data_IF_346420797194
#
_entry.id   IF_346420797194
#
_cell.length_a   1.000
_cell.length_b   1.000
_cell.length_c   1.000
_cell.angle_alpha   90.00
_cell.angle_beta   90.00
_cell.angle_gamma   90.00
#
_symmetry.space_group_name_H-M   'P 1'
#
loop_
_entity.id
_entity.type
_entity.pdbx_description
1 polymer ?
#
# COMPACT_ATOMS: atom_id res chain seq x y z
N UNK A 1 9.40 15.61 -23.15
CA UNK A 1 8.37 15.61 -22.15
C UNK A 1 8.49 16.41 -20.63
N UNK A 2 8.32 17.18 -20.29
CA UNK A 2 8.84 17.92 -19.02
C UNK A 2 8.16 17.17 -17.70
N UNK A 3 8.88 16.09 -17.06
CA UNK A 3 8.37 15.56 -16.00
C UNK A 3 8.21 16.57 -14.80
N UNK A 4 7.30 16.23 -14.27
CA UNK A 4 7.13 17.36 -13.12
C UNK A 4 7.56 16.59 -11.58
N UNK A 5 9.27 17.05 -11.47
CA UNK A 5 9.83 16.51 -10.26
C UNK A 5 8.64 17.21 -9.07
N UNK A 6 7.78 16.29 -8.42
CA UNK A 6 7.29 16.57 -6.98
C UNK A 6 8.54 16.58 -5.62
N UNK A 7 9.45 16.87 -5.30
CA UNK A 7 10.23 17.31 -4.02
C UNK A 7 9.51 17.82 -3.12
N UNK A 8 9.51 16.86 -2.18
CA UNK A 8 9.06 17.06 -0.31
C UNK A 8 10.64 17.65 -0.22
N UNK A 9 10.30 19.23 -0.10
CA UNK A 9 11.94 19.92 -0.10
C UNK A 9 12.73 18.97 1.78
N UNK A 10 13.26 18.81 1.45
CA UNK A 10 14.64 18.92 1.35
C UNK A 10 15.39 19.97 2.29
N UNK A 11 16.01 20.55 3.27
CA UNK A 11 16.43 21.73 3.77
C UNK A 11 17.55 22.57 2.72
N UNK A 12 17.46 22.30 1.41
CA UNK A 12 18.00 23.35 0.48
C UNK A 12 17.63 23.65 -0.95
N UNK A 13 17.67 24.41 -1.25
CA UNK A 13 17.67 24.79 -2.60
C UNK A 13 18.41 24.54 -3.97
N UNK A 14 17.84 24.35 -4.95
CA UNK A 14 18.93 24.43 -6.10
C UNK A 14 18.07 25.31 -7.23
N UNK A 15 18.75 25.70 -7.99
CA UNK A 15 18.31 27.29 -8.44
C UNK A 15 17.95 27.16 -10.34
N UNK A 16 16.91 25.96 -10.61
CA UNK A 16 16.99 25.14 -11.59
C UNK A 16 15.68 24.97 -12.09
N UNK A 17 14.61 25.02 -10.98
CA UNK A 17 13.44 24.56 -10.84
C UNK A 17 12.49 25.44 -10.23
N UNK A 18 11.16 26.03 -10.57
CA UNK A 18 10.23 26.84 -10.31
C UNK A 18 9.26 25.26 -9.13
N UNK A 19 9.98 26.00 -8.15
CA UNK A 19 9.68 24.86 -6.93
C UNK A 19 8.10 25.67 -5.90
N UNK A 20 7.31 25.05 -6.31
CA UNK A 20 6.08 25.43 -5.49
C UNK A 20 6.13 24.38 -4.25
N UNK A 21 6.33 25.25 -2.75
CA UNK A 21 5.99 24.33 -1.80
C UNK A 21 4.65 24.42 -1.41
N UNK A 22 4.37 23.30 -2.00
CA UNK A 22 2.64 22.52 -1.46
C UNK A 22 2.98 22.62 0.37
N UNK A 23 2.42 22.81 1.51
CA UNK A 23 2.00 22.60 2.55
C UNK A 23 0.66 21.77 2.61
N UNK A 24 1.14 20.45 2.49
CA UNK A 24 0.04 19.27 2.72
C UNK A 24 -0.45 18.81 3.98
N UNK A 25 -1.89 19.32 4.89
CA UNK A 25 -2.52 18.66 5.45
C UNK A 25 -2.71 16.87 5.07
N UNK A 26 -2.48 16.43 5.98
CA UNK A 26 -2.58 14.73 5.90
C UNK A 26 -4.28 14.62 5.43
N UNK A 27 -4.96 15.09 5.34
CA UNK A 27 -6.44 15.02 5.20
C UNK A 27 -6.62 15.61 3.62
N UNK A 28 -5.49 16.63 3.09
CA UNK A 28 -5.97 16.59 1.74
C UNK A 28 -5.48 15.55 0.68
N UNK A 29 -4.29 15.02 1.40
CA UNK A 29 -3.62 13.33 0.62
C UNK A 29 -4.61 12.48 0.78
N UNK A 30 -5.47 12.14 1.42
CA UNK A 30 -6.90 11.36 2.12
C UNK A 30 -7.67 11.53 1.43
N UNK A 31 -8.21 12.33 0.67
CA UNK A 31 -9.09 13.22 -0.19
C UNK A 31 -9.11 13.04 -1.29
N UNK A 32 -7.67 13.31 -2.00
CA UNK A 32 -6.74 12.52 -2.94
C UNK A 32 -7.45 11.34 -3.34
N UNK A 33 -6.52 10.52 -2.55
CA UNK A 33 -6.68 9.27 -2.19
C UNK A 33 -8.29 8.34 -2.64
N UNK A 34 -9.47 8.95 -1.70
CA UNK A 34 -10.28 8.64 -2.29
C UNK A 34 -11.13 9.21 -3.46
N UNK A 35 -10.81 10.58 -3.91
CA UNK A 35 -11.50 10.75 -5.23
C UNK A 35 -10.43 9.53 -6.45
N UNK A 36 -9.53 9.31 -6.17
CA UNK A 36 -8.16 8.19 -7.38
C UNK A 36 -9.42 7.16 -6.80
N UNK A 37 -8.96 6.70 -6.02
CA UNK A 37 -10.06 5.10 -5.24
C UNK A 37 -11.36 4.89 -6.03
N UNK A 38 -12.39 6.26 -6.34
CA UNK A 38 -13.72 5.93 -6.57
C UNK A 38 -13.59 6.31 -8.27
N UNK A 39 -12.77 7.08 -8.84
CA UNK A 39 -12.66 7.08 -10.41
C UNK A 39 -11.88 6.27 -11.10
N UNK A 40 -11.12 5.76 -10.92
CA UNK A 40 -10.08 4.67 -11.28
C UNK A 40 -10.42 3.34 -11.11
N UNK A 41 -10.40 2.30 -12.44
CA UNK A 41 -10.10 1.07 -12.35
C UNK A 41 -8.59 0.54 -11.98
N UNK A 42 -8.25 0.86 -11.92
CA UNK A 42 -6.73 0.80 -11.45
C UNK A 42 -6.58 0.77 -10.10
N UNK A 43 -5.15 -0.62 -9.44
CA UNK A 43 -4.68 0.09 -7.92
C UNK A 43 -4.24 1.00 -7.99
N UNK A 44 -4.86 2.26 -6.98
CA UNK A 44 -4.16 3.38 -6.77
C UNK A 44 -3.52 2.65 -5.02
N UNK A 45 -2.05 3.40 -5.34
CA UNK A 45 -0.78 3.24 -4.18
C UNK A 45 -1.43 3.31 -3.37
N UNK A 46 -1.04 2.52 -2.08
CA UNK A 46 -1.53 2.94 -0.88
C UNK A 46 -1.10 4.39 -0.61
N UNK A 47 -2.20 4.89 0.81
CA UNK A 47 -1.75 6.29 1.23
C UNK A 47 -1.06 5.88 2.92
N UNK A 48 -0.06 6.61 2.81
CA UNK A 48 1.04 6.25 4.20
C UNK A 48 -0.05 6.33 5.45
N UNK A 49 0.28 5.91 6.02
CA UNK A 49 -0.10 6.02 7.60
C UNK A 49 -0.45 7.25 8.19
N UNK A 50 -1.24 8.21 8.69
CA UNK A 50 -1.12 9.44 9.22
C UNK A 50 -0.05 9.83 9.95
N UNK A 51 0.74 10.67 10.22
CA UNK A 51 1.50 11.06 11.23
C UNK A 51 0.80 11.31 12.38
N UNK A 52 1.60 10.41 13.52
CA UNK A 52 1.07 10.37 15.15
C UNK A 52 1.84 11.62 15.65
N UNK A 53 0.62 12.67 15.85
CA UNK A 53 1.09 13.67 16.59
C UNK A 53 2.17 13.51 17.86
N UNK A 54 2.23 12.34 18.98
CA UNK A 54 3.48 12.26 20.00
C UNK A 54 4.82 12.37 19.55
N UNK A 55 5.28 11.98 18.51
CA UNK A 55 6.29 11.63 17.43
C UNK A 55 6.86 12.41 16.98
N UNK A 56 5.99 13.78 16.48
CA UNK A 56 6.75 14.84 15.45
C UNK A 56 7.59 15.52 15.88
N UNK A 57 8.23 15.17 17.34
CA UNK A 57 9.76 16.00 17.54
C UNK A 57 10.43 15.00 17.30
N UNK A 58 10.18 13.98 17.35
CA UNK A 58 11.64 13.06 16.57
C UNK A 58 11.58 13.21 15.39
N UNK A 59 13.03 13.58 14.95
CA UNK A 59 13.66 13.72 13.52
C UNK A 59 13.16 12.66 12.40
N UNK A 60 13.95 11.58 13.15
CA UNK A 60 13.91 10.31 12.23
C UNK A 60 12.64 9.80 11.71
N UNK A 61 10.95 10.10 13.02
CA UNK A 61 9.93 9.84 12.47
C UNK A 61 9.28 10.82 11.33
N UNK A 62 9.80 11.92 11.46
CA UNK A 62 9.52 13.16 10.44
C UNK A 62 9.98 13.16 9.39
N UNK A 63 11.03 12.38 8.72
CA UNK A 63 11.90 12.50 7.91
C UNK A 63 11.44 10.99 7.54
N UNK A 64 11.07 9.81 8.32
CA UNK A 64 10.14 8.82 7.31
C UNK A 64 8.79 8.95 6.79
N UNK A 65 8.03 9.54 7.60
CA UNK A 65 6.87 10.15 6.85
C UNK A 65 7.13 11.13 5.80
N UNK A 66 8.10 12.04 5.83
CA UNK A 66 8.43 12.81 4.53
C UNK A 66 8.81 11.74 3.19
N UNK A 67 9.40 10.54 3.48
CA UNK A 67 9.95 9.66 2.59
C UNK A 67 8.62 9.23 1.90
N UNK A 68 7.87 8.40 3.42
CA UNK A 68 6.65 7.92 2.58
C UNK A 68 6.00 8.50 1.65
N UNK A 69 5.44 9.92 2.21
CA UNK A 69 4.64 10.67 1.04
C UNK A 69 5.31 11.00 -0.42
N UNK A 70 6.46 11.29 -0.13
CA UNK A 70 7.20 11.26 -1.63
C UNK A 70 7.30 10.39 -2.20
N UNK A 71 6.97 9.07 -1.65
CA UNK A 71 7.18 7.64 -2.73
C UNK A 71 5.84 7.64 -3.48
N UNK A 72 5.21 7.68 -2.30
CA UNK A 72 3.38 8.05 -2.42
C UNK A 72 2.91 8.93 -3.74
N UNK A 73 3.53 9.82 -3.98
CA UNK A 73 3.60 10.81 -5.29
C UNK A 73 4.11 10.09 -6.26
N UNK A 74 5.69 9.93 -6.05
CA UNK A 74 6.33 9.21 -7.41
C UNK A 74 5.44 8.15 -7.80
N UNK A 75 4.89 7.75 -7.06
CA UNK A 75 3.85 6.22 -7.77
C UNK A 75 3.24 6.90 -8.27
N UNK A 76 2.08 7.90 -8.51
CA UNK A 76 1.11 8.49 -8.84
C UNK A 76 1.79 9.08 -10.26
N UNK A 77 2.41 10.07 -9.99
CA UNK A 77 3.24 10.61 -11.48
C UNK A 77 3.93 9.53 -12.08
N UNK A 78 4.33 8.93 -12.00
CA UNK A 78 4.86 7.88 -13.04
C UNK A 78 3.82 6.82 -13.85
N UNK A 79 2.41 7.38 -13.16
CA UNK A 79 1.08 6.74 -13.67
C UNK A 79 0.54 7.57 -14.35
N UNK A 80 0.78 7.30 -15.88
CA UNK A 80 -0.48 8.55 -16.44
C UNK A 80 -1.92 8.73 -16.47
N UNK A 81 -2.23 7.67 -16.22
CA UNK A 81 -3.83 7.43 -16.07
C UNK A 81 -4.22 8.37 -14.24
N UNK A 82 -3.21 8.59 -13.30
CA UNK A 82 -2.97 9.52 -12.20
C UNK A 82 -2.25 10.94 -12.56
N UNK A 83 -1.26 10.90 -13.56
CA UNK A 83 -0.90 12.33 -13.78
C UNK A 83 -2.02 13.08 -14.19
N UNK A 84 -2.29 12.57 -15.04
CA UNK A 84 -4.00 13.72 -15.87
C UNK A 84 -5.03 13.70 -15.50
N UNK A 85 -4.63 13.12 -14.56
CA UNK A 85 -6.56 13.03 -13.40
C UNK A 85 -7.10 14.30 -13.30
N UNK A 86 -8.07 14.20 -13.48
CA UNK A 86 -8.29 16.26 -13.26
C UNK A 86 -8.47 16.43 -11.87
N UNK A 87 -8.90 15.36 -10.91
CA UNK A 87 -8.44 15.24 -9.41
C UNK A 87 -7.72 15.76 -9.25
N UNK A 88 -6.00 15.46 -9.62
CA UNK A 88 -5.02 15.15 -9.34
C UNK A 88 -4.52 16.26 -10.07
N UNK A 89 -4.31 16.86 -10.82
CA UNK A 89 -4.20 18.27 -11.42
C UNK A 89 -4.80 19.38 -10.65
N UNK A 90 -6.19 18.77 -10.30
CA UNK A 90 -7.07 19.93 -8.97
C UNK A 90 -6.65 20.17 -7.42
N UNK A 91 -5.75 18.93 -7.17
CA UNK A 91 -5.24 19.01 -5.96
C UNK A 91 -4.03 19.80 -5.85
N UNK A 92 -3.12 19.85 -6.96
CA UNK A 92 -1.51 20.56 -7.21
C UNK A 92 -2.36 22.05 -7.90
N UNK A 93 -3.67 22.57 -7.87
CA UNK A 93 -3.75 23.31 -8.30
C UNK A 93 -3.73 24.71 -7.46
N UNK A 94 -3.77 26.11 -7.56
CA UNK A 94 -3.57 26.97 -6.62
C UNK A 94 -5.05 27.54 -6.02
N UNK A 95 -6.10 26.61 -6.94
CA UNK A 95 -7.63 26.60 -6.32
C UNK A 95 -7.88 25.62 -5.28
N UNK A 96 -7.26 25.12 -4.84
CA UNK A 96 -7.52 23.84 -3.48
C UNK A 96 -7.23 24.67 -2.58
N UNK A 97 -8.44 24.98 -1.90
CA UNK A 97 -8.56 25.15 -0.35
C UNK A 97 -8.25 24.12 0.53
N UNK A 98 -7.82 24.57 1.66
CA UNK A 98 -7.37 23.45 2.93
C UNK A 98 -8.95 23.33 3.44
N UNK A 99 -9.96 24.35 3.20
CA UNK A 99 -11.04 24.23 4.00
C UNK A 99 -12.09 23.01 3.10
N UNK A 100 -11.74 23.01 1.72
CA UNK A 100 -12.56 21.67 0.89
C UNK A 100 -12.64 20.50 1.29
N UNK A 101 -11.38 20.43 1.98
CA UNK A 101 -11.01 18.93 2.64
C UNK A 101 -11.88 18.91 3.90
N UNK A 102 -13.27 19.19 3.55
CA UNK A 102 -13.92 18.48 4.74
C UNK A 102 -14.21 16.75 4.38
N UNK A 103 -14.06 16.24 5.92
CA UNK A 103 -14.23 14.72 5.96
C UNK A 103 -15.76 14.58 5.41
N UNK A 104 -15.81 13.99 4.49
CA UNK A 104 -16.96 13.36 3.79
C UNK A 104 -17.47 12.32 5.17
N UNK A 105 -17.68 13.16 6.42
CA UNK A 105 -18.63 12.64 7.57
C UNK A 105 -20.11 12.50 6.48
N UNK A 106 -20.55 11.13 6.22
CA UNK A 106 -21.74 11.01 6.23
C UNK A 106 -22.40 11.22 7.61
N UNK A 107 -22.62 12.60 7.67
CA UNK A 107 -23.37 13.41 8.78
C UNK A 107 -24.68 13.04 8.78
N UNK A 108 -25.24 12.56 9.89
CA UNK A 108 -26.86 12.46 10.09
C UNK A 108 -27.72 12.14 9.40
N UNK A 109 -28.08 11.13 10.05
CA UNK A 109 -30.10 10.38 9.81
C UNK A 109 -30.18 10.12 8.75
N UNK A 110 -29.76 8.78 8.13
CA UNK A 110 -30.67 7.69 7.08
C UNK A 110 -31.10 6.75 7.52
N UNK A 111 -31.73 6.62 8.52
CA UNK A 111 -32.59 5.26 9.65
C UNK A 111 -33.09 4.26 8.40
N UNK A 112 -33.00 4.70 6.89
CA UNK A 112 -33.73 3.68 5.98
C UNK A 112 -32.68 3.33 4.38
N UNK A 113 -31.20 3.46 4.78
CA UNK A 113 -30.62 2.57 3.75
C UNK A 113 -30.21 1.38 4.05
N UNK A 114 -30.92 0.40 3.78
CA UNK A 114 -30.81 -1.11 3.79
C UNK A 114 -29.53 -1.04 2.56
N UNK A 115 -28.42 -0.33 2.52
CA UNK A 115 -27.44 -0.86 1.73
C UNK A 115 -26.45 -1.33 2.57
N UNK A 116 -26.53 -3.00 2.83
CA UNK A 116 -25.81 -3.79 3.14
C UNK A 116 -24.69 -3.19 2.33
N UNK A 117 -23.67 -2.11 2.94
CA UNK A 117 -22.22 -2.93 2.70
C UNK A 117 -21.84 -4.44 3.38
N UNK A 118 -21.62 -5.26 2.85
CA UNK A 118 -21.13 -5.93 2.59
C UNK A 118 -19.84 -5.85 3.60
N UNK A 119 -19.60 -5.94 4.71
CA UNK A 119 -18.30 -5.72 5.71
C UNK A 119 -17.29 -7.03 4.98
N UNK A 120 -16.84 -6.00 4.08
CA UNK A 120 -15.28 -6.77 2.96
C UNK A 120 -14.79 -7.54 4.24
N UNK A 121 -15.25 -9.13 3.88
CA UNK A 121 -14.80 -9.87 4.51
C UNK A 121 -13.23 -9.67 4.96
N UNK A 122 -12.11 -9.75 5.95
CA UNK A 122 -11.10 -9.31 6.56
C UNK A 122 -10.65 -10.42 5.33
N UNK A 123 -9.94 -9.94 4.29
CA UNK A 123 -8.29 -10.54 3.87
C UNK A 123 -8.36 -11.61 2.99
N UNK A 124 -9.05 -11.65 1.84
CA UNK A 124 -8.96 -13.06 1.28
C UNK A 124 -9.54 -12.34 -0.08
N UNK A 125 -9.15 -13.62 -0.93
CA UNK A 125 -9.28 -13.74 -2.23
C UNK A 125 -11.36 -14.32 -1.90
N UNK A 126 -12.11 -14.28 -2.96
CA UNK A 126 -13.22 -14.72 -3.25
C UNK A 126 -12.89 -15.91 -4.32
N UNK A 127 -13.74 -17.21 -3.87
CA UNK A 127 -12.82 -18.36 -5.16
C UNK A 127 -14.65 -18.17 -5.76
N UNK A 128 -14.99 -18.45 -6.75
CA UNK A 128 -15.92 -18.90 -7.88
C UNK A 128 -15.59 -19.65 -9.00
N UNK A 129 -16.36 -20.66 -9.43
CA UNK A 129 -16.18 -21.70 -10.14
C UNK A 129 -17.05 -21.41 -10.95
N UNK A 130 -17.61 -20.95 -12.17
CA UNK A 130 -18.73 -21.50 -13.15
C UNK A 130 -19.16 -22.51 -13.41
N UNK A 131 -20.30 -23.27 -13.43
CA UNK A 131 -20.48 -24.38 -13.58
C UNK A 131 -20.98 -24.78 -14.96
N UNK A 132 -21.19 -23.77 -15.68
CA UNK A 132 -21.03 -24.03 -16.80
C UNK A 132 -19.96 -23.06 -17.64
N UNK A 133 -19.42 -23.22 -19.09
CA UNK A 133 -18.58 -22.92 -19.80
C UNK A 133 -18.83 -21.58 -19.65
N UNK A 134 -18.10 -20.97 -19.51
CA UNK A 134 -18.12 -19.14 -19.99
C UNK A 134 -17.09 -18.68 -20.46
N UNK A 135 -17.33 -17.77 -21.85
CA UNK A 135 -16.50 -17.01 -22.74
C UNK A 135 -15.48 -16.32 -22.26
N UNK A 136 -14.31 -16.78 -22.68
CA UNK A 136 -13.30 -15.64 -21.94
C UNK A 136 -13.04 -16.49 -20.55
N UNK A 137 -13.08 -17.79 -20.17
CA UNK A 137 -12.77 -18.45 -18.85
C UNK A 137 -11.23 -18.58 -18.67
N UNK A 138 -10.78 -17.74 -17.97
CA UNK A 138 -9.33 -17.72 -17.64
C UNK A 138 -9.39 -17.80 -16.32
N UNK A 139 -10.22 -18.49 -15.25
CA UNK A 139 -10.05 -18.87 -14.03
C UNK A 139 -8.66 -19.05 -13.38
N UNK A 140 -8.31 -20.35 -14.34
CA UNK A 140 -7.05 -21.03 -13.81
C UNK A 140 -5.65 -20.36 -13.93
N UNK A 141 -5.60 -19.02 -14.77
CA UNK A 141 -4.72 -18.27 -14.74
C UNK A 141 -4.91 -17.40 -13.44
N UNK A 142 -6.34 -16.83 -13.81
CA UNK A 142 -6.63 -15.95 -12.28
C UNK A 142 -5.72 -16.57 -11.06
N UNK A 143 -6.76 -18.15 -10.82
CA UNK A 143 -6.00 -18.41 -9.67
C UNK A 143 -4.32 -18.51 -9.28
N UNK A 144 -3.68 -18.96 -10.17
CA UNK A 144 -1.92 -18.49 -10.31
C UNK A 144 -1.67 -17.42 -9.70
N UNK A 145 -2.57 -16.37 -10.11
CA UNK A 145 -2.34 -15.19 -9.78
C UNK A 145 -2.62 -14.98 -7.88
N UNK A 146 -3.62 -15.13 -8.00
CA UNK A 146 -4.05 -14.84 -6.07
C UNK A 146 -3.40 -15.92 -5.61
N UNK A 147 -2.57 -16.73 -5.69
CA UNK A 147 -1.80 -17.88 -5.06
C UNK A 147 -0.35 -16.74 -5.15
N UNK A 148 -0.14 -16.23 -5.97
CA UNK A 148 0.71 -15.27 -6.29
C UNK A 148 1.34 -14.30 -5.37
N UNK A 149 -0.37 -13.49 -5.42
CA UNK A 149 -0.18 -12.14 -5.02
C UNK A 149 0.01 -12.52 -3.12
N UNK A 150 -1.10 -13.91 -2.57
CA UNK A 150 -0.72 -14.49 -1.55
C UNK A 150 0.58 -14.28 -1.10
N UNK A 151 0.88 -15.13 -2.05
CA UNK A 151 2.77 -15.47 -1.56
C UNK A 151 3.97 -14.62 -1.53
N UNK A 152 3.60 -13.77 -2.58
CA UNK A 152 3.99 -11.79 -2.17
C UNK A 152 4.24 -11.23 -1.06
N UNK A 153 3.04 -10.93 -0.63
CA UNK A 153 2.27 -10.68 0.31
C UNK A 153 2.71 -11.08 1.83
N UNK A 154 3.01 -12.55 2.02
CA UNK A 154 4.03 -13.04 2.88
C UNK A 154 5.13 -12.44 2.91
N UNK A 155 5.93 -12.48 2.03
CA UNK A 155 7.18 -12.95 2.04
C UNK A 155 7.35 -11.05 2.51
N UNK A 156 6.81 -10.34 1.40
CA UNK A 156 6.99 -8.73 1.87
C UNK A 156 6.85 -8.89 3.64
N UNK A 157 5.71 -9.22 4.01
CA UNK A 157 5.51 -9.10 5.60
C UNK A 157 6.77 -9.50 5.97
N UNK A 158 7.16 -10.87 5.82
CA UNK A 158 8.39 -11.41 6.44
C UNK A 158 9.33 -10.92 6.57
N UNK A 159 10.13 -10.19 5.46
CA UNK A 159 11.16 -9.26 5.21
C UNK A 159 11.28 -8.07 5.87
N UNK A 160 9.79 -7.44 5.62
CA UNK A 160 9.97 -6.32 6.37
C UNK A 160 10.02 -6.67 8.10
N UNK A 161 9.50 -7.99 8.45
CA UNK A 161 9.51 -7.82 10.07
C UNK A 161 11.07 -8.53 10.60
N UNK A 162 11.69 -8.88 9.53
CA UNK A 162 12.85 -9.09 9.65
C UNK A 162 14.03 -7.88 9.70
N UNK A 163 13.87 -7.25 8.94
CA UNK A 163 14.34 -5.93 9.11
C UNK A 163 14.21 -5.20 10.04
N UNK A 164 12.83 -5.31 10.88
CA UNK A 164 12.35 -4.52 11.92
C UNK A 164 13.11 -5.09 13.62
N UNK A 165 13.61 -6.65 13.35
CA UNK A 165 14.18 -7.38 14.03
C UNK A 165 15.43 -6.87 14.22
N UNK A 166 15.97 -6.79 12.77
CA UNK A 166 17.83 -5.98 12.33
C UNK A 166 17.98 -5.53 13.05
N UNK A 167 17.24 -3.97 13.41
CA UNK A 167 17.35 -2.88 14.00
C UNK A 167 17.48 -2.88 15.65
N UNK A 168 16.60 -4.07 16.52
CA UNK A 168 16.93 -4.09 17.60
C UNK A 168 18.28 -5.39 18.08
N UNK A 169 18.50 -6.14 17.09
CA UNK A 169 19.84 -6.46 16.76
C UNK A 169 20.77 -5.84 16.75
N UNK A 170 21.15 -4.48 16.06
CA UNK A 170 22.04 -3.69 15.94
C UNK A 170 21.99 -2.78 17.22
N UNK A 171 21.04 -2.02 18.10
CA UNK A 171 21.31 -1.35 18.99
C UNK A 171 21.56 -2.12 20.47
N UNK A 172 21.06 -3.26 20.42
CA UNK A 172 22.01 -4.44 21.11
C UNK A 172 23.86 -4.50 20.84
N UNK A 173 24.10 -4.98 19.68
CA UNK A 173 25.21 -4.92 19.47
C UNK A 173 25.96 -3.23 19.34
N UNK A 174 25.06 -2.32 19.43
CA UNK A 174 25.93 -0.78 19.72
C UNK A 174 25.72 -0.85 21.92
N UNK A 175 24.95 -1.45 22.22
CA UNK A 175 25.51 -1.29 23.75
C UNK A 175 26.70 -2.06 24.17
N UNK A 176 26.55 -3.35 23.13
CA UNK A 176 27.60 -4.57 23.75
C UNK A 176 29.02 -4.02 23.19
N UNK A 177 28.87 -3.46 22.33
CA UNK A 177 30.43 -2.52 22.00
C UNK A 177 30.74 -1.38 22.68
N UNK A 178 29.71 -0.14 23.36
CA UNK A 178 30.02 0.58 24.06
C UNK A 178 30.54 0.26 25.84
N UNK A 179 30.31 -1.09 26.08
CA UNK A 179 30.15 -1.96 27.33
C UNK A 179 31.58 -2.64 27.12
N UNK A 180 31.99 -2.99 25.68
CA UNK A 180 33.06 -3.46 25.49
C UNK A 180 34.40 -1.94 25.42
N UNK A 181 34.49 -1.30 24.97
CA UNK A 181 35.07 -0.07 25.37
C UNK A 181 35.00 0.84 26.74
N UNK A 182 34.38 0.62 27.27
CA UNK A 182 34.54 0.36 28.90
C UNK A 182 35.22 -0.19 29.70
N UNK A 183 34.93 -1.77 29.91
CA UNK A 183 35.80 -2.65 30.24
C UNK A 183 37.15 -2.47 29.84
N UNK A 184 37.67 -2.06 28.15
CA UNK A 184 38.92 -1.77 27.83
C UNK A 184 39.42 -0.97 28.32
N UNK A 185 38.70 0.09 28.82
CA UNK A 185 39.21 1.39 29.76
C UNK A 185 39.49 0.82 31.22
N UNK A 186 38.46 -0.04 31.79
CA UNK A 186 38.88 -0.27 33.41
C UNK A 186 39.47 -1.25 33.54
N UNK A 187 39.92 -2.27 32.44
CA UNK A 187 40.85 -3.26 32.31
C UNK A 187 42.20 -2.63 32.29
N UNK A 188 42.01 -1.49 31.53
CA UNK A 188 43.81 -0.93 31.53
C UNK A 188 44.19 0.38 32.24
N UNK A 189 42.88 0.64 33.36
CA UNK A 189 43.20 2.04 34.30
C UNK A 189 43.72 1.30 35.60
N UNK A 190 43.19 -0.01 35.44
CA UNK A 190 43.25 -0.97 36.68
C UNK A 190 44.59 -1.05 37.38
N UNK A 191 44.80 -1.14 38.46
CA UNK A 191 45.99 -0.99 39.82
C UNK A 191 47.41 -1.81 39.07
N UNK A 192 47.19 -2.64 38.03
CA UNK A 192 48.18 -3.47 37.72
C UNK A 192 48.94 -2.45 36.60
N UNK A 193 49.85 -2.10 37.25
CA UNK A 193 51.20 -1.35 36.47
C UNK A 193 51.56 -2.34 35.62
N UNK A 194 52.09 -2.47 34.34
CA UNK A 194 53.22 -3.19 33.64
C UNK A 194 54.54 -2.53 34.03
N UNK A 195 55.14 -3.12 34.72
CA UNK A 195 56.26 -3.33 35.21
C UNK A 195 56.99 -2.18 36.00
N UNK A 196 58.16 -2.57 36.95
CA UNK A 196 58.53 -1.79 37.75
C UNK A 196 59.50 -0.56 38.20
N UNK A 197 60.09 -0.36 36.11
CA UNK A 197 60.56 0.47 35.95
C UNK A 197 60.24 1.57 35.91
N UNK A 198 61.13 2.77 35.89
CA UNK A 198 60.81 4.35 35.96
C UNK A 198 60.30 4.60 33.99
N UNK A 199 60.79 3.77 33.29
CA UNK A 199 60.13 3.88 31.98
C UNK A 199 59.10 3.19 31.45
N UNK A 200 58.33 2.98 32.59
CA UNK A 200 57.18 1.38 32.67
C UNK A 200 55.67 2.82 32.96
N UNK A 201 56.08 3.98 33.38
CA UNK A 201 55.12 5.21 33.64
C UNK A 201 54.41 5.57 32.59
N UNK A 202 55.38 5.98 31.41
CA UNK A 202 55.33 6.81 29.99
C UNK A 202 54.73 5.61 29.19
N UNK A 203 55.08 4.28 29.39
CA UNK A 203 54.77 3.29 28.32
C UNK A 203 53.23 3.37 28.93
N UNK A 204 52.64 3.02 30.05
CA UNK A 204 51.68 3.14 30.78
C UNK A 204 50.43 3.94 30.30
N UNK A 205 51.09 5.23 30.46
CA UNK A 205 50.49 6.63 30.34
C UNK A 205 49.91 6.50 28.59
N UNK A 206 50.79 5.91 27.73
CA UNK A 206 50.94 6.17 26.56
C UNK A 206 49.61 4.29 26.10
N UNK A 207 49.74 3.64 27.11
CA UNK A 207 48.72 2.39 26.79
C UNK A 207 47.33 3.33 27.16
N UNK A 208 47.63 3.87 28.38
CA UNK A 208 46.15 4.51 29.06
C UNK A 208 45.58 5.72 27.94
N UNK A 209 45.92 6.18 27.29
CA UNK A 209 45.42 7.00 25.95
C UNK A 209 45.07 6.40 24.56
N UNK A 210 45.74 5.47 24.76
CA UNK A 210 45.27 4.20 23.62
C UNK A 210 44.14 3.63 23.39
N UNK A 211 43.57 3.37 25.12
CA UNK A 211 42.78 2.45 25.79
C UNK A 211 41.54 3.60 25.54
N UNK A 212 41.91 4.81 26.16
CA UNK A 212 40.70 5.83 26.31
C UNK A 212 40.39 6.27 24.72
N UNK A 213 41.24 6.09 23.91
CA UNK A 213 40.52 6.42 22.51
C UNK A 213 39.99 5.06 21.26
N UNK A 214 40.58 4.14 22.03
CA UNK A 214 39.90 2.42 22.19
C UNK A 214 38.42 2.75 22.10
N UNK A 215 37.98 3.39 23.57
CA UNK A 215 36.44 3.09 24.27
C UNK A 215 35.99 4.68 23.21
N UNK A 216 36.43 5.33 23.16
CA UNK A 216 35.23 6.56 22.37
C UNK A 216 35.04 5.92 20.49
N UNK A 217 36.17 5.09 20.20
CA UNK A 217 35.78 4.47 18.73
C UNK A 217 34.95 3.30 19.10
N UNK A 218 34.82 2.03 20.24
CA UNK A 218 33.72 1.79 19.97
C UNK A 218 32.05 2.07 20.16
N UNK A 219 31.93 3.42 20.98
CA UNK A 219 30.80 4.28 21.12
C UNK A 219 30.65 4.72 19.73
N UNK A 220 31.64 5.46 18.95
CA UNK A 220 31.19 5.89 17.77
C UNK A 220 30.84 5.07 16.74
N UNK A 221 31.49 3.48 16.99
CA UNK A 221 31.20 2.48 16.25
C UNK A 221 29.71 2.25 16.74
N UNK A 222 29.36 2.01 17.78
CA UNK A 222 27.86 1.83 18.31
C UNK A 222 26.87 3.04 17.42
N UNK A 223 27.04 3.90 17.56
CA UNK A 223 26.56 4.92 16.79
C UNK A 223 25.95 4.74 15.43
N UNK A 224 27.12 4.11 14.64
CA UNK A 224 26.97 3.85 13.34
C UNK A 224 25.87 2.85 12.69
N UNK A 225 26.31 2.24 13.88
CA UNK A 225 25.76 0.35 13.87
C UNK A 225 24.36 0.54 13.82
N UNK A 226 23.64 1.26 14.84
CA UNK A 226 22.40 1.83 14.80
C UNK A 226 21.89 2.62 13.76
N UNK A 227 22.32 3.85 13.27
CA UNK A 227 21.84 4.62 12.66
C UNK A 227 21.97 4.15 11.14
N UNK A 228 22.77 3.19 11.08
CA UNK A 228 22.51 1.92 9.39
C UNK A 228 21.68 1.77 9.96
N UNK A 229 21.32 0.72 10.68
CA UNK A 229 20.17 0.22 10.57
C UNK A 229 18.23 0.79 10.65
N UNK A 230 18.75 2.22 10.84
CA UNK A 230 17.11 2.59 11.26
C UNK A 230 17.10 3.42 9.43
N UNK A 231 18.52 4.40 8.88
CA UNK A 231 18.31 4.33 7.81
C UNK A 231 18.31 3.75 6.82
N UNK A 232 18.93 2.22 6.79
CA UNK A 232 18.27 0.96 5.74
C UNK A 232 16.68 0.10 6.33
N UNK A 233 16.11 0.31 6.83
CA UNK A 233 14.75 0.15 7.30
C UNK A 233 13.63 0.69 6.79
N UNK A 234 13.81 2.04 7.05
CA UNK A 234 13.62 3.19 6.32
C UNK A 234 13.58 3.06 4.65
N UNK A 235 14.47 3.17 4.05
CA UNK A 235 15.00 2.87 2.70
C UNK A 235 14.05 1.44 1.87
N UNK A 236 14.69 0.21 2.52
CA UNK A 236 14.26 -0.96 2.24
C UNK A 236 13.07 -1.64 2.83
N UNK A 237 12.58 -1.28 4.16
CA UNK A 237 11.72 -1.96 4.93
C UNK A 237 10.42 -1.57 4.83
N UNK A 238 10.31 0.16 4.38
CA UNK A 238 8.97 1.08 4.41
C UNK A 238 8.69 0.61 2.49
N UNK A 239 9.51 0.60 1.92
CA UNK A 239 9.31 0.18 0.67
C UNK A 239 8.55 -1.25 0.62
N UNK A 240 9.08 -2.04 1.27
CA UNK A 240 8.23 -3.46 1.23
C UNK A 240 7.12 -3.64 2.07
N UNK A 241 6.85 -3.05 3.26
CA UNK A 241 5.84 -2.96 3.62
C UNK A 241 4.81 -2.00 2.75
N UNK A 242 5.15 -0.83 2.03
CA UNK A 242 4.17 -0.52 1.09
C UNK A 242 3.80 -1.36 -0.18
N UNK A 243 4.77 -2.20 -0.65
CA UNK A 243 4.67 -3.38 -1.63
C UNK A 243 3.48 -4.47 -0.73
N UNK A 244 3.73 -4.73 0.49
CA UNK A 244 2.11 -5.99 1.49
C UNK A 244 1.31 -4.79 1.51
N UNK A 245 0.88 -3.67 1.15
CA UNK A 245 -0.11 -2.67 1.94
C UNK A 245 -0.62 -2.78 0.67
N UNK A 246 0.28 -2.43 -0.95
CA UNK A 246 -0.26 -2.66 -2.59
C UNK A 246 -1.09 -3.97 -2.64
N UNK A 247 -0.60 -4.79 -1.93
CA UNK A 247 -1.57 -6.39 -2.59
C UNK A 247 -3.20 -6.19 -2.04
N UNK A 248 -3.55 -5.81 -1.05
CA UNK A 248 -5.46 -5.25 -0.85
C UNK A 248 -6.02 -4.62 -1.90
N UNK A 249 -5.31 -3.61 -2.59
CA UNK A 249 -5.74 -3.46 -3.58
C UNK A 249 -6.28 -4.08 -4.86
N UNK A 250 -5.00 -5.15 -5.01
CA UNK A 250 -4.95 -5.72 -5.98
C UNK A 250 -5.88 -7.19 -5.89
N UNK A 251 -6.02 -7.42 -4.42
CA UNK A 251 -7.26 -8.17 -3.94
C UNK A 251 -8.95 -7.50 -3.67
N UNK A 252 -8.62 -6.42 -3.77
CA UNK A 252 -10.07 -5.60 -4.34
C UNK A 252 -10.37 -5.61 -5.79
N UNK A 253 -9.50 -5.55 -6.57
CA UNK A 253 -9.63 -5.57 -7.71
C UNK A 253 -9.97 -6.95 -8.12
N UNK A 254 -9.61 -7.90 -8.24
CA UNK A 254 -9.75 -9.06 -8.34
C UNK A 254 -11.20 -9.38 -7.78
N UNK A 255 -11.67 -8.87 -6.53
CA UNK A 255 -12.64 -9.68 -5.56
C UNK A 255 -13.91 -9.12 -6.61
N UNK A 256 -13.78 -8.39 -7.38
CA UNK A 256 -14.33 -7.06 -8.36
C UNK A 256 -14.85 -7.66 -9.38
N UNK A 257 -13.81 -8.14 -9.93
CA UNK A 257 -14.32 -8.66 -11.19
C UNK A 257 -14.10 -10.73 -11.17
N UNK A 258 -14.17 -10.73 -9.80
CA UNK A 258 -14.96 -12.53 -9.18
C UNK A 258 -16.54 -12.08 -9.53
N UNK A 259 -16.75 -11.14 -8.47
CA UNK A 259 -18.24 -10.20 -8.41
C UNK A 259 -19.06 -10.12 -10.18
N UNK A 260 -18.12 -9.81 -10.56
CA UNK A 260 -18.44 -9.18 -11.84
C UNK A 260 -19.00 -10.45 -12.51
N UNK A 261 -18.19 -11.54 -12.54
CA UNK A 261 -17.83 -13.19 -12.97
C UNK A 261 -19.24 -13.42 -12.32
N UNK A 262 -20.15 -13.63 -11.35
CA UNK A 262 -21.28 -14.09 -10.63
C UNK A 262 -22.06 -13.18 -11.20
N UNK A 263 -22.11 -11.95 -11.39
CA UNK A 263 -23.46 -11.38 -12.11
C UNK A 263 -23.69 -11.76 -13.33
N UNK A 264 -22.61 -12.20 -14.01
CA UNK A 264 -22.87 -12.37 -15.26
C UNK A 264 -23.59 -13.92 -15.40
N UNK A 265 -22.98 -15.17 -14.39
CA UNK A 265 -23.27 -16.29 -14.53
C UNK A 265 -24.71 -16.37 -13.90
N UNK A 266 -25.33 -15.51 -13.11
CA UNK A 266 -26.73 -15.32 -12.65
C UNK A 266 -27.60 -14.81 -14.19
N UNK A 267 -26.98 -13.84 -14.14
CA UNK A 267 -27.82 -13.08 -15.76
C UNK A 267 -27.80 -14.31 -16.36
N UNK A 268 -27.51 -15.06 -16.85
CA UNK A 268 -27.21 -16.16 -17.99
C UNK A 268 -28.00 -17.09 -17.16
N UNK A 269 -28.26 -18.00 -16.15
CA UNK A 269 -29.15 -18.67 -16.03
C UNK A 269 -30.63 -18.36 -15.70
N UNK A 270 -30.45 -16.94 -15.20
CA UNK A 270 -31.78 -16.12 -15.41
C UNK A 270 -32.40 -16.23 -16.93
N UNK A 271 -31.56 -15.84 -18.14
CA UNK A 271 -32.07 -16.02 -18.81
C UNK A 271 -32.70 -17.55 -19.29
N UNK A 272 -31.52 -18.31 -19.52
CA UNK A 272 -32.27 -19.77 -19.66
C UNK A 272 -33.30 -20.35 -18.98
N UNK A 273 -33.55 -20.04 -17.70
CA UNK A 273 -34.96 -20.29 -17.29
C UNK A 273 -36.10 -19.65 -17.69
N UNK A 274 -36.12 -18.14 -18.39
CA UNK A 274 -36.65 -17.59 -19.17
C UNK A 274 -36.87 -18.17 -20.80
N UNK A 275 -36.31 -18.55 -20.86
CA UNK A 275 -36.06 -19.51 -22.54
C UNK A 275 -36.72 -20.58 -22.26
N UNK A 276 -36.42 -21.65 -21.67
CA UNK A 276 -37.15 -22.71 -21.57
C UNK A 276 -38.95 -22.88 -20.98
N UNK A 277 -39.04 -21.48 -19.83
CA UNK A 277 -40.42 -21.47 -20.00
C UNK A 277 -40.85 -20.52 -21.01
N UNK A 278 -40.53 -20.11 -21.44
CA UNK A 278 -41.03 -19.59 -23.23
C UNK A 278 -41.34 -20.57 -24.14
N UNK A 279 -40.58 -21.72 -24.24
CA UNK A 279 -40.28 -22.53 -24.92
C UNK A 279 -41.32 -23.39 -24.84
N UNK A 280 -41.78 -23.58 -23.38
CA UNK A 280 -42.66 -24.85 -23.09
C UNK A 280 -43.85 -24.07 -23.26
N UNK A 281 -44.36 -23.21 -23.05
CA UNK A 281 -45.59 -22.16 -23.54
C UNK A 281 -45.47 -21.86 -24.99
N UNK A 282 -44.56 -21.70 -25.65
CA UNK A 282 -44.73 -21.68 -27.25
C UNK A 282 -45.18 -23.37 -27.74
N UNK A 283 -44.47 -24.30 -27.27
CA UNK A 283 -45.58 -26.01 -27.28
C UNK A 283 -46.67 -26.27 -27.25
N UNK A 284 -47.18 -25.15 -25.82
CA UNK A 284 -48.62 -25.91 -25.43
C UNK A 284 -49.20 -24.49 -26.07
N UNK A 285 -49.34 -23.63 -26.13
CA UNK A 285 -50.33 -22.55 -26.43
C UNK A 285 -50.31 -21.80 -27.68
N UNK A 286 -49.30 -22.51 -28.67
CA UNK A 286 -48.80 -21.54 -29.92
C UNK A 286 -47.98 -20.35 -29.73
N UNK A 287 -47.44 -19.66 -30.83
CA UNK A 287 -46.38 -18.55 -30.91
C UNK A 287 -47.63 -17.42 -30.51
N UNK A 288 -48.80 -17.22 -31.25
CA UNK A 288 -49.82 -16.03 -31.18
C UNK A 288 -50.14 -16.12 -29.85
N UNK A 289 -50.39 -16.83 -28.84
CA UNK A 289 -50.98 -16.53 -27.75
C UNK A 289 -50.30 -15.50 -26.71
N UNK A 290 -51.12 -14.73 -26.26
CA UNK A 290 -51.11 -13.74 -25.03
C UNK A 290 -49.83 -13.77 -24.08
N UNK A 291 -49.78 -14.65 -23.45
CA UNK A 291 -49.10 -15.91 -22.50
C UNK A 291 -48.09 -15.61 -23.06
N UNK A 292 -47.63 -16.22 -24.49
CA UNK A 292 -46.44 -16.68 -24.77
C UNK A 292 -45.82 -15.33 -25.44
N UNK A 293 -46.53 -14.02 -25.94
CA UNK A 293 -45.86 -13.47 -26.28
C UNK A 293 -45.76 -11.90 -24.87
N UNK A 294 -46.31 -12.28 -23.94
CA UNK A 294 -45.41 -11.39 -22.44
C UNK A 294 -44.16 -12.71 -21.79
N UNK A 295 -44.31 -13.47 -22.09
CA UNK A 295 -43.21 -14.34 -21.76
C UNK A 295 -42.15 -14.37 -23.02
N UNK A 296 -41.78 -13.79 -24.27
CA UNK A 296 -41.08 -13.65 -25.26
C UNK A 296 -40.43 -12.14 -24.54
N UNK A 297 -41.66 -11.19 -24.29
CA UNK A 297 -41.03 -9.49 -23.96
C UNK A 297 -40.43 -9.73 -22.31
N UNK A 298 -40.67 -10.28 -21.48
CA UNK A 298 -40.10 -10.72 -20.42
C UNK A 298 -38.40 -11.28 -20.90
N UNK A 299 -38.00 -12.11 -21.68
CA UNK A 299 -37.25 -12.97 -21.95
C UNK A 299 -36.13 -11.45 -22.60
N UNK A 300 -36.66 -10.74 -23.53
CA UNK A 300 -35.99 -9.63 -24.27
C UNK A 300 -35.25 -8.88 -23.05
N UNK A 301 -35.91 -8.77 -22.13
CA UNK A 301 -35.53 -7.64 -20.99
C UNK A 301 -34.86 -8.33 -20.52
N UNK A 302 -34.60 -9.74 -20.26
CA UNK A 302 -33.45 -10.36 -19.48
C UNK A 302 -32.39 -10.70 -20.27
N UNK A 303 -32.23 -10.55 -21.34
CA UNK A 303 -31.69 -11.07 -22.61
C UNK A 303 -30.57 -9.61 -22.75
N UNK A 304 -31.00 -8.43 -22.81
CA UNK A 304 -31.04 -7.11 -22.91
C UNK A 304 -29.81 -6.77 -21.06
N UNK A 305 -30.35 -7.52 -20.10
CA UNK A 305 -30.04 -7.15 -19.19
C UNK A 305 -28.62 -8.01 -19.13
N UNK A 306 -28.77 -9.69 -19.43
CA UNK A 306 -27.44 -10.37 -19.81
C UNK A 306 -26.12 -9.33 -20.93
N UNK A 307 -26.72 -9.12 -21.89
CA UNK A 307 -25.63 -8.13 -22.83
C UNK A 307 -25.05 -7.29 -21.93
N UNK A 308 -25.53 -6.03 -21.42
CA UNK A 308 -25.19 -5.79 -20.60
C UNK A 308 -24.40 -5.59 -19.30
N UNK A 309 -24.25 -7.00 -18.51
CA UNK A 309 -23.26 -7.54 -17.69
C UNK A 309 -22.37 -8.32 -18.61
N UNK A 310 -22.54 -8.93 -19.65
CA UNK A 310 -21.19 -9.58 -20.58
C UNK A 310 -20.31 -8.54 -20.92
N UNK A 311 -20.93 -7.03 -21.45
CA UNK A 311 -19.87 -6.49 -21.45
C UNK A 311 -18.94 -5.47 -20.53
N UNK A 312 -19.64 -5.60 -19.20
CA UNK A 312 -19.31 -5.29 -17.91
C UNK A 312 -17.87 -6.57 -17.47
N UNK A 313 -18.30 -7.53 -17.99
CA UNK A 313 -17.37 -9.19 -17.52
C UNK A 313 -16.57 -8.95 -18.51
N UNK A 314 -15.93 -8.68 -19.69
CA UNK A 314 -15.30 -8.97 -20.63
C UNK A 314 -14.30 -7.36 -20.77
N UNK A 315 -14.87 -5.86 -20.58
CA UNK A 315 -14.18 -5.07 -19.92
C UNK A 315 -13.46 -5.44 -18.70
N UNK A 316 -13.83 -6.32 -17.67
CA UNK A 316 -13.04 -6.72 -16.72
C UNK A 316 -11.41 -7.33 -16.81
N UNK A 317 -11.94 -8.20 -18.24
CA UNK A 317 -10.87 -9.33 -18.57
C UNK A 317 -9.60 -8.54 -19.15
N UNK A 318 -10.21 -7.69 -19.57
CA UNK A 318 -8.97 -6.52 -20.73
C UNK A 318 -8.30 -5.12 -20.30
N UNK A 319 -8.44 -5.41 -18.94
CA UNK A 319 -7.68 -4.08 -18.31
C UNK A 319 -6.50 -4.47 -17.07
#
# INVERSE_FOLDING_TARGET
MRHLLLSVPEAAASLDTIQFKLVLNGSQIAWLQEQLCQSVNVVVPTLPEAPNLSMMDDQDYVERKRLQVARYFDKLIRREVFYFHEKFIYFLSNDMSPTQVGITSKGVLSFLRFNRTLKQSRGGFHSFKATEPVEGDENDTFHRHQIYILMLESYFGSIAEALSQMILLREGLADTLTHLGDMAIETTQSKYRLGDEMNSKDQQRALDRKMQLFGMLMDELGFHVTRQGKEENMQFGDVLLEYKNSMDGLKTVFNARTQKLMEYVASAKQRNRKRDRTDKLKLRMGMNGPEVRLAMTEEQEVSSAKMNNHNGWINCVLD
#
